data_IF_066957880682
#
_entry.id   IF_066957880682
#
_cell.length_a   1.000
_cell.length_b   1.000
_cell.length_c   1.000
_cell.angle_alpha   90.00
_cell.angle_beta   90.00
_cell.angle_gamma   90.00
#
_symmetry.space_group_name_H-M   'P 1'
#
loop_
_entity.id
_entity.type
_entity.pdbx_description
1 polymer ?
#
# COMPACT_ATOMS: atom_id res chain seq x y z
N UNK A 1 -54.95 11.76 24.43
CA UNK A 1 -53.58 10.93 24.97
C UNK A 1 -52.47 9.94 23.79
N UNK A 2 -51.99 10.61 22.88
CA UNK A 2 -50.68 10.14 21.96
C UNK A 2 -50.76 8.51 22.00
N UNK A 3 -50.38 8.20 21.09
CA UNK A 3 -49.32 7.00 20.94
C UNK A 3 -49.28 6.45 19.47
N UNK A 4 -48.36 7.24 18.94
CA UNK A 4 -47.24 6.56 17.93
C UNK A 4 -47.34 5.73 16.95
N UNK A 5 -48.03 5.97 15.57
CA UNK A 5 -48.00 4.88 14.63
C UNK A 5 -46.18 4.54 14.80
N UNK A 6 -45.62 3.44 14.76
CA UNK A 6 -44.52 2.84 14.67
C UNK A 6 -44.30 2.38 13.19
N UNK A 7 -43.70 3.48 12.09
CA UNK A 7 -43.16 3.00 10.76
C UNK A 7 -41.84 1.97 10.61
N UNK A 8 -43.20 0.72 10.08
CA UNK A 8 -41.66 -0.30 9.74
C UNK A 8 -40.70 0.58 9.23
N UNK A 9 -39.67 0.55 9.23
CA UNK A 9 -37.87 0.69 8.32
C UNK A 9 -37.71 -0.63 7.73
N UNK A 10 -38.23 -1.14 6.54
CA UNK A 10 -37.87 -1.71 6.16
C UNK A 10 -36.36 -1.77 5.15
N UNK A 11 -35.44 -2.16 6.14
CA UNK A 11 -33.95 -2.13 5.66
C UNK A 11 -33.77 -2.88 4.23
N UNK A 12 -34.05 -1.64 3.35
CA UNK A 12 -33.47 -2.03 2.17
C UNK A 12 -32.48 -3.51 1.88
N UNK A 13 -32.14 -3.87 0.86
CA UNK A 13 -31.21 -5.10 0.58
C UNK A 13 -30.18 -4.48 0.27
N UNK A 14 -28.96 -4.88 1.98
CA UNK A 14 -27.58 -4.31 1.75
C UNK A 14 -27.22 -4.54 0.85
N UNK A 15 -26.43 -3.92 0.00
CA UNK A 15 -25.64 -3.80 -1.48
C UNK A 15 -24.42 -4.90 -0.97
N UNK A 16 -25.13 -6.04 -1.67
CA UNK A 16 -23.58 -6.60 -1.85
C UNK A 16 -22.06 -6.48 -1.58
N UNK A 17 -21.33 -6.80 -0.24
CA UNK A 17 -20.04 -6.34 -0.20
C UNK A 17 -19.11 -6.30 -1.72
N UNK A 18 -19.32 -4.52 -1.81
CA UNK A 18 -18.45 -4.76 -3.46
C UNK A 18 -17.08 -5.38 -3.00
N UNK A 19 -16.62 -5.85 -3.90
CA UNK A 19 -15.45 -7.01 -3.82
C UNK A 19 -13.88 -5.77 -3.41
N UNK A 20 -13.43 -5.67 -2.32
CA UNK A 20 -12.65 -5.00 -2.40
C UNK A 20 -11.08 -5.38 -2.83
N UNK A 21 -9.93 -4.45 -3.37
CA UNK A 21 -8.78 -4.48 -3.43
C UNK A 21 -7.86 -5.23 -2.02
N UNK A 22 -6.71 -5.50 -2.51
CA UNK A 22 -5.46 -5.83 -1.51
C UNK A 22 -5.74 -4.07 -0.63
N UNK A 23 -5.43 -3.09 -1.03
CA UNK A 23 -5.82 -2.08 -0.56
C UNK A 23 -6.69 -1.44 0.19
N UNK A 24 -7.74 -2.01 0.24
CA UNK A 24 -9.13 -1.95 0.69
C UNK A 24 -10.03 -0.84 -0.24
N UNK A 25 -9.54 -0.51 -1.57
CA UNK A 25 -10.46 0.43 -2.58
C UNK A 25 -11.67 -0.46 -3.13
N UNK A 26 -12.40 -0.02 -3.16
CA UNK A 26 -13.87 -0.72 -3.64
C UNK A 26 -13.47 -1.31 -5.52
N UNK A 27 -13.68 -2.66 -5.92
CA UNK A 27 -13.44 -2.82 -6.72
C UNK A 27 -14.23 -2.48 -8.07
N UNK A 28 -14.43 -1.63 -8.78
CA UNK A 28 -15.25 -1.11 -10.32
C UNK A 28 -16.03 -2.15 -11.14
N UNK A 29 -17.38 -2.81 -10.61
CA UNK A 29 -17.86 -4.06 -11.32
C UNK A 29 -17.22 -3.69 -12.71
N UNK A 30 -16.51 -4.28 -13.25
CA UNK A 30 -16.35 -4.44 -14.80
C UNK A 30 -17.01 -5.81 -15.05
N UNK A 31 -17.94 -5.89 -15.91
CA UNK A 31 -19.04 -7.02 -16.31
C UNK A 31 -18.53 -8.37 -15.49
N UNK A 32 -18.94 -8.96 -14.33
CA UNK A 32 -18.85 -10.04 -13.59
C UNK A 32 -18.94 -11.44 -14.37
N UNK A 33 -17.50 -11.48 -15.01
CA UNK A 33 -16.69 -12.62 -15.45
C UNK A 33 -16.10 -13.46 -14.75
N UNK A 34 -15.70 -13.23 -13.14
CA UNK A 34 -15.30 -14.01 -12.55
C UNK A 34 -15.69 -14.82 -11.12
N UNK A 35 -16.42 -15.82 -11.82
CA UNK A 35 -16.94 -16.99 -11.11
C UNK A 35 -16.15 -16.97 -9.66
N UNK A 36 -16.74 -17.75 -8.61
CA UNK A 36 -16.72 -17.96 -7.89
C UNK A 36 -16.14 -19.32 -7.49
N UNK A 37 -14.56 -19.61 -8.27
CA UNK A 37 -14.37 -20.57 -8.55
C UNK A 37 -13.63 -20.64 -7.04
N UNK A 38 -13.32 -21.36 -5.95
CA UNK A 38 -12.95 -21.94 -5.38
C UNK A 38 -11.44 -22.76 -5.64
N UNK A 39 -10.40 -21.80 -6.79
CA UNK A 39 -8.92 -22.23 -6.71
C UNK A 39 -8.08 -21.76 -5.82
N UNK A 40 -7.90 -23.10 -4.98
CA UNK A 40 -6.39 -22.80 -3.89
C UNK A 40 -5.12 -22.72 -5.21
N UNK A 41 -5.64 -22.84 -6.43
CA UNK A 41 -3.94 -23.26 -6.99
C UNK A 41 -3.37 -21.95 -7.41
N UNK A 42 -4.18 -20.83 -7.81
CA UNK A 42 -3.48 -19.38 -8.61
C UNK A 42 -3.10 -18.21 -7.34
N UNK A 43 -4.04 -18.48 -5.96
CA UNK A 43 -3.76 -17.77 -4.86
C UNK A 43 -2.14 -18.11 -4.21
N UNK A 44 -2.01 -19.67 -4.37
CA UNK A 44 -0.75 -20.29 -3.34
C UNK A 44 0.18 -20.02 -4.74
N UNK A 45 0.24 -20.05 -5.99
CA UNK A 45 1.06 -19.77 -7.00
C UNK A 45 1.31 -18.62 -6.59
N UNK A 46 0.91 -16.93 -6.83
CA UNK A 46 1.30 -15.83 -6.53
C UNK A 46 1.70 -15.76 -5.15
N UNK A 47 1.17 -16.13 -4.41
CA UNK A 47 2.39 -15.97 -2.56
C UNK A 47 3.28 -16.69 -3.11
N UNK A 48 3.71 -17.39 -3.72
CA UNK A 48 4.88 -18.69 -3.35
C UNK A 48 5.62 -17.25 -4.44
N UNK A 49 4.94 -17.08 -5.93
CA UNK A 49 6.20 -16.03 -6.55
C UNK A 49 6.29 -14.64 -5.92
N UNK A 50 5.53 -14.10 -4.91
CA UNK A 50 5.70 -13.23 -4.37
C UNK A 50 6.74 -13.44 -2.76
N UNK A 51 6.59 -14.56 -2.81
CA UNK A 51 7.73 -15.02 -1.59
C UNK A 51 9.30 -14.58 -2.10
N UNK A 52 9.06 -15.61 -3.07
CA UNK A 52 10.66 -15.53 -3.99
C UNK A 52 10.93 -14.21 -4.10
N UNK A 53 10.63 -13.56 -4.53
CA UNK A 53 10.15 -11.45 -5.07
C UNK A 53 10.61 -11.14 -3.73
N UNK A 54 10.41 -11.41 -2.58
CA UNK A 54 10.43 -11.13 -1.18
C UNK A 54 12.11 -11.03 -0.54
N UNK A 55 12.56 -12.36 -1.35
CA UNK A 55 13.68 -12.97 -0.69
C UNK A 55 15.06 -12.38 -1.70
N UNK A 56 14.71 -12.11 -2.71
CA UNK A 56 15.53 -11.89 -4.04
C UNK A 56 15.73 -10.17 -3.30
N UNK A 57 14.56 -9.74 -3.46
CA UNK A 57 14.64 -7.98 -2.91
C UNK A 57 15.02 -7.41 -1.65
N UNK A 58 15.41 -8.57 -0.40
CA UNK A 58 16.22 -8.66 0.55
C UNK A 58 17.03 -8.92 0.62
N UNK A 59 17.95 -9.83 -0.14
CA UNK A 59 19.25 -9.62 -0.52
C UNK A 59 20.02 -8.28 -1.20
N UNK A 60 18.85 -7.53 -2.00
CA UNK A 60 19.56 -6.65 -2.84
C UNK A 60 19.51 -5.65 -1.83
N UNK A 61 18.24 -5.14 -0.85
CA UNK A 61 18.35 -4.29 -0.28
C UNK A 61 19.01 -4.16 1.42
N UNK A 62 19.48 -5.14 1.73
CA UNK A 62 19.93 -5.93 3.15
C UNK A 62 19.16 -5.29 4.31
N UNK A 63 19.59 -5.44 5.33
CA UNK A 63 18.75 -5.12 6.74
C UNK A 63 18.80 -3.73 6.81
N UNK A 64 17.15 -2.83 6.60
CA UNK A 64 16.59 -1.97 6.56
C UNK A 64 17.75 -0.80 5.35
N UNK A 65 18.08 -1.34 4.59
CA UNK A 65 18.89 -0.51 3.49
C UNK A 65 20.22 -0.58 3.15
N UNK A 66 20.36 -1.44 3.88
CA UNK A 66 22.38 -0.96 3.99
C UNK A 66 23.23 -1.41 2.74
N UNK A 67 22.48 -2.11 2.14
CA UNK A 67 23.64 -2.80 0.47
C UNK A 67 22.76 -1.98 -0.24
N UNK A 68 21.65 -1.31 -0.31
CA UNK A 68 21.47 -0.86 -1.54
C UNK A 68 22.05 0.26 -2.54
N UNK A 69 23.05 1.10 -1.63
CA UNK A 69 23.65 1.98 -2.56
C UNK A 69 24.89 0.94 -3.17
N UNK A 70 25.31 0.46 -2.49
CA UNK A 70 26.41 -0.55 -2.94
C UNK A 70 25.86 -1.40 -4.42
N UNK A 71 25.00 -1.94 -3.95
CA UNK A 71 24.06 -3.31 -4.78
C UNK A 71 23.78 -2.21 -6.32
N UNK A 72 22.98 -1.13 -6.29
CA UNK A 72 22.40 -0.40 -6.85
C UNK A 72 23.92 -0.08 -8.09
N UNK A 73 25.19 0.52 -7.91
CA UNK A 73 26.12 1.14 -8.34
C UNK A 73 26.72 -0.26 -8.82
N UNK A 74 26.85 -1.01 -8.64
CA UNK A 74 27.63 -2.90 -9.05
C UNK A 74 26.28 -3.25 -10.11
N UNK A 75 25.04 -3.46 -9.79
CA UNK A 75 23.92 -4.13 -10.85
C UNK A 75 22.75 -2.89 -10.86
N UNK A 76 23.01 -1.78 -11.46
CA UNK A 76 21.82 -0.34 -11.59
C UNK A 76 20.81 -1.64 -12.74
N UNK A 77 21.41 -1.88 -13.69
CA UNK A 77 20.52 -2.61 -15.08
C UNK A 77 19.12 -3.92 -14.12
N UNK A 78 19.92 -4.79 -13.06
CA UNK A 78 18.57 -5.97 -12.57
C UNK A 78 18.05 -4.64 -11.15
N UNK A 79 18.52 -3.78 -10.93
CA UNK A 79 17.65 -3.00 -10.10
C UNK A 79 16.55 -2.50 -11.20
N UNK A 80 16.75 -1.29 -12.04
CA UNK A 80 16.15 -1.39 -13.41
C UNK A 80 14.86 -2.14 -13.72
N UNK A 81 15.31 -3.72 -13.98
CA UNK A 81 14.66 -4.61 -14.53
C UNK A 81 13.56 -5.43 -13.50
N UNK A 82 13.87 -5.53 -12.21
CA UNK A 82 12.80 -5.63 -10.94
C UNK A 82 12.24 -4.24 -10.56
N UNK A 83 12.49 -3.03 -10.43
CA UNK A 83 11.57 -1.91 -10.42
C UNK A 83 10.50 -2.18 -11.48
N UNK A 84 10.43 -2.36 -12.71
CA UNK A 84 9.58 -2.65 -14.02
C UNK A 84 8.75 -3.89 -13.37
N UNK A 85 8.74 -5.00 -12.82
CA UNK A 85 8.53 -6.28 -12.71
C UNK A 85 7.53 -5.67 -11.35
N UNK A 86 8.04 -4.84 -10.82
CA UNK A 86 7.22 -4.65 -9.64
C UNK A 86 8.18 -4.64 -8.16
N UNK A 87 7.69 -3.74 -7.15
CA UNK A 87 8.28 -4.07 -5.38
C UNK A 87 7.44 -4.66 -4.75
N UNK A 88 7.68 -6.04 -4.38
CA UNK A 88 6.89 -6.64 -3.33
C UNK A 88 6.18 -5.26 -1.88
N UNK A 89 4.66 -5.77 -1.89
CA UNK A 89 4.16 -4.38 -0.88
C UNK A 89 5.09 -4.21 -0.13
N UNK A 90 5.08 -5.61 0.89
CA UNK A 90 5.75 -5.45 2.29
C UNK A 90 7.13 -4.58 2.49
N UNK A 91 7.94 -4.59 1.09
CA UNK A 91 9.02 -3.62 1.08
C UNK A 91 8.90 -2.22 0.41
N UNK A 92 7.81 -1.87 -0.19
CA UNK A 92 7.12 -0.49 -0.84
C UNK A 92 7.86 0.67 -0.05
N UNK A 93 7.40 0.57 1.33
CA UNK A 93 7.57 1.67 2.32
C UNK A 93 9.11 1.97 2.12
N UNK A 94 10.11 0.97 2.15
CA UNK A 94 11.55 0.99 2.39
C UNK A 94 12.32 1.43 1.38
N UNK A 95 12.09 0.43 0.24
CA UNK A 95 12.26 0.57 -1.03
C UNK A 95 11.94 1.77 -2.25
N UNK A 96 10.74 2.68 -2.03
CA UNK A 96 10.21 3.83 -2.89
C UNK A 96 11.20 4.99 -1.82
N UNK A 97 11.86 4.85 -0.25
CA UNK A 97 12.32 5.76 0.04
C UNK A 97 13.48 5.88 -0.52
N UNK A 98 14.21 4.75 -0.32
CA UNK A 98 15.96 4.15 -1.08
C UNK A 98 15.75 4.75 -2.19
N UNK A 99 15.29 4.43 -3.05
CA UNK A 99 14.39 4.88 -4.73
C UNK A 99 14.72 6.75 -4.88
N UNK A 100 14.15 7.39 -4.37
CA UNK A 100 13.97 8.53 -4.18
C UNK A 100 14.67 9.37 -3.53
N UNK A 101 15.44 8.57 -3.11
CA UNK A 101 16.63 9.12 -1.82
C UNK A 101 16.17 9.93 -0.48
N UNK A 102 14.56 9.69 -0.35
CA UNK A 102 13.67 10.51 1.13
C UNK A 102 14.62 9.67 2.09
N UNK A 103 15.08 8.67 2.20
CA UNK A 103 15.33 8.41 3.29
C UNK A 103 17.02 8.66 3.96
N UNK A 104 17.79 9.09 2.85
CA UNK A 104 18.93 9.63 3.83
C UNK A 104 18.12 11.22 3.81
N UNK A 105 17.63 11.77 3.37
CA UNK A 105 17.19 12.97 3.88
C UNK A 105 16.30 13.31 5.12
N UNK A 106 15.35 12.16 5.65
CA UNK A 106 14.79 11.84 6.31
C UNK A 106 15.66 11.37 7.93
N UNK A 107 16.69 11.00 7.79
CA UNK A 107 17.65 10.89 8.88
C UNK A 107 18.46 11.79 9.08
N UNK A 108 19.07 12.57 8.42
CA UNK A 108 19.70 14.08 7.84
C UNK A 108 18.66 15.14 8.53
N UNK A 109 17.35 14.77 8.69
CA UNK A 109 16.31 16.38 8.97
C UNK A 109 15.87 15.81 10.02
N UNK A 110 15.97 15.35 11.65
CA UNK A 110 15.11 15.11 12.39
C UNK A 110 13.92 15.60 12.82
N UNK A 111 13.01 15.89 12.90
CA UNK A 111 11.66 16.50 13.51
C UNK A 111 11.08 17.37 12.82
N UNK A 112 12.10 17.63 11.48
CA UNK A 112 11.81 18.84 10.09
C UNK A 112 10.22 18.33 9.80
N UNK A 113 9.52 17.12 9.58
CA UNK A 113 8.65 16.89 9.39
C UNK A 113 7.27 17.08 10.52
N UNK A 114 7.54 16.79 11.43
CA UNK A 114 6.75 17.23 12.26
C UNK A 114 6.82 18.67 12.99
N UNK A 115 7.60 19.56 12.73
CA UNK A 115 7.57 21.13 13.24
C UNK A 115 7.04 21.45 11.64
N UNK A 116 7.30 21.04 10.82
CA UNK A 116 6.61 21.80 9.17
C UNK A 116 5.03 21.17 9.58
N UNK A 117 4.50 19.97 10.09
CA UNK A 117 3.06 19.95 10.10
C UNK A 117 2.45 20.76 11.34
N UNK A 118 3.02 20.72 12.55
CA UNK A 118 2.73 22.36 13.74
C UNK A 118 2.80 23.23 12.99
N UNK A 119 3.28 23.54 12.58
CA UNK A 119 3.32 25.08 11.92
C UNK A 119 2.32 25.31 10.73
N UNK A 120 2.26 24.35 9.96
CA UNK A 120 0.82 24.61 9.55
C UNK A 120 -0.80 24.06 10.30
N UNK A 121 -0.43 23.70 11.18
CA UNK A 121 -1.55 23.25 12.40
C UNK A 121 -1.79 24.94 12.70
N UNK A 122 -0.67 25.31 13.39
CA UNK A 122 -0.95 26.91 13.72
C UNK A 122 -1.21 27.97 12.97
N UNK A 123 -0.77 27.83 11.64
CA UNK A 123 -0.81 29.11 10.80
C UNK A 123 -2.05 28.86 9.96
N UNK A 124 -3.17 27.79 9.65
CA UNK A 124 -4.34 27.86 9.56
C UNK A 124 -4.96 28.86 10.24
N UNK A 125 -5.53 30.00 10.09
CA UNK A 125 -6.70 30.53 11.09
C UNK A 125 -8.07 29.98 10.34
N UNK A 126 -8.69 29.53 11.80
CA UNK A 126 -9.85 28.85 11.91
C UNK A 126 -10.82 29.62 11.07
N UNK A 127 -10.77 30.06 9.71
CA UNK A 127 -11.99 31.07 9.46
C UNK A 127 -13.13 30.24 10.15
N UNK A 128 -13.72 30.61 11.55
CA UNK A 128 -15.20 30.62 12.19
C UNK A 128 -15.76 31.91 11.88
#
# INVERSE_FOLDING_TARGET
>A
MEKKRIDDYEAGPLPSPRALDRFGFVKQDVSASDSLVKNRSPYEYERIREERSVRKWRKMIGVGGSDWKHYVRRKHHVVKRRIRKGIPDCLRGLVWQLISGSRDLLLMNPGVYEITQGLLWYSTPCLY
#
